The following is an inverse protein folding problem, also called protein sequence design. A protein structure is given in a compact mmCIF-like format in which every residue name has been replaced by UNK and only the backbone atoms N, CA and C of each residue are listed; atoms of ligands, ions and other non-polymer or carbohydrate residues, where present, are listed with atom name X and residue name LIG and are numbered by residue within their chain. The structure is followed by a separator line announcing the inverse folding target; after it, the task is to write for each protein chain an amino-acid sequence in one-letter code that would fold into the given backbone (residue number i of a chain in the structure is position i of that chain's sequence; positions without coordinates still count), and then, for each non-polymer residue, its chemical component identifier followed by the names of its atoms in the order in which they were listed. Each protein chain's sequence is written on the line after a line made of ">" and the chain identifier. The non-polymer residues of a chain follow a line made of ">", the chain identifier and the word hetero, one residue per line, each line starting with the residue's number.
data_IF_147241049202
#
_entry.id   IF_147241049202
#
_cell.length_a   1.000
_cell.length_b   1.000
_cell.length_c   1.000
_cell.angle_alpha   90.00
_cell.angle_beta   90.00
_cell.angle_gamma   90.00
#
_symmetry.space_group_name_H-M   'P 1'
#
loop_
_entity.id
_entity.type
_entity.pdbx_description
1 polymer ?
#
# COMPACT_ATOMS: atom_id res chain seq x y z
N UNK A 1 -32.34 10.79 -25.17
CA UNK A 1 -32.15 9.92 -23.61
C UNK A 1 -32.13 10.48 -22.61
N UNK A 2 -32.10 10.89 -21.61
CA UNK A 2 -32.03 11.74 -20.54
C UNK A 2 -30.85 11.68 -19.41
N UNK A 3 -30.01 12.47 -18.81
CA UNK A 3 -29.11 12.09 -18.39
C UNK A 3 -29.37 11.94 -16.87
N UNK A 4 -30.80 12.60 -16.44
CA UNK A 4 -31.27 12.45 -15.17
C UNK A 4 -31.61 10.79 -14.99
N UNK A 5 -32.14 10.45 -16.04
CA UNK A 5 -32.98 8.85 -16.11
C UNK A 5 -32.29 8.26 -15.74
N UNK A 6 -30.69 8.16 -16.34
CA UNK A 6 -29.45 7.40 -16.05
C UNK A 6 -29.03 7.48 -14.92
N UNK A 7 -29.04 8.85 -14.20
CA UNK A 7 -28.61 9.04 -12.53
C UNK A 7 -29.47 8.47 -11.74
N UNK A 8 -30.67 8.70 -11.95
CA UNK A 8 -31.96 7.99 -10.90
C UNK A 8 -31.81 6.16 -10.98
N UNK A 9 -31.66 5.55 -12.51
CA UNK A 9 -31.48 4.30 -12.32
C UNK A 9 -29.93 3.87 -11.44
N UNK A 10 -29.11 4.81 -11.53
CA UNK A 10 -27.88 4.65 -11.02
C UNK A 10 -27.67 4.87 -9.54
N UNK A 11 -28.85 5.57 -8.85
CA UNK A 11 -28.92 5.88 -7.69
C UNK A 11 -30.36 5.05 -7.04
N UNK A 12 -31.15 3.96 -7.98
CA UNK A 12 -31.82 3.51 -7.57
C UNK A 12 -30.64 1.65 -7.16
N UNK A 13 -29.67 1.43 -7.23
CA UNK A 13 -29.49 0.06 -7.38
C UNK A 13 -28.66 0.15 -6.17
N UNK A 14 -28.70 0.56 -4.98
CA UNK A 14 -28.44 0.30 -3.68
C UNK A 14 -29.30 -0.66 -2.79
N UNK A 15 -28.20 -1.50 -2.30
CA UNK A 15 -28.45 -2.86 -1.74
C UNK A 15 -29.10 -4.19 -2.19
N UNK A 16 -28.92 -5.23 -2.16
CA UNK A 16 -29.29 -6.89 -2.53
C UNK A 16 -28.94 -6.79 -3.83
N UNK A 17 -27.89 -7.45 -4.36
CA UNK A 17 -27.39 -8.95 -5.27
C UNK A 17 -28.82 -9.25 -5.87
N UNK A 18 -29.26 -9.92 -6.53
CA UNK A 18 -30.09 -10.17 -7.75
C UNK A 18 -30.04 -12.20 -6.79
N UNK A 19 -31.32 -12.89 -6.81
CA UNK A 19 -30.49 -14.30 -6.12
C UNK A 19 -29.51 -15.14 -7.03
N UNK A 20 -29.33 -14.55 -8.44
CA UNK A 20 -28.29 -15.08 -9.54
C UNK A 20 -27.04 -14.57 -9.53
N UNK A 21 -26.71 -13.14 -8.83
CA UNK A 21 -25.57 -12.57 -8.95
C UNK A 21 -25.03 -12.84 -7.39
N UNK A 22 -26.19 -13.38 -6.52
CA UNK A 22 -25.36 -13.74 -5.01
C UNK A 22 -25.41 -14.96 -5.34
N UNK A 23 -25.97 -15.90 -5.99
CA UNK A 23 -25.61 -17.38 -6.75
C UNK A 23 -23.56 -17.25 -6.99
N UNK A 24 -23.35 -16.00 -7.93
CA UNK A 24 -22.16 -16.01 -8.68
C UNK A 24 -21.00 -15.51 -7.30
N UNK A 25 -21.31 -14.31 -6.37
CA UNK A 25 -20.97 -14.24 -5.28
C UNK A 25 -20.12 -15.63 -4.80
N UNK A 26 -21.30 -16.20 -3.69
CA UNK A 26 -21.01 -17.57 -3.22
C UNK A 26 -19.80 -17.88 -3.55
N UNK A 27 -20.55 -18.58 -5.16
CA UNK A 27 -19.18 -18.95 -5.53
C UNK A 27 -17.94 -18.78 -6.24
N UNK A 28 -17.66 -17.18 -6.05
CA UNK A 28 -16.85 -16.53 -6.28
C UNK A 28 -15.76 -16.88 -4.83
N UNK A 29 -16.70 -16.59 -3.72
CA UNK A 29 -16.70 -16.95 -2.05
C UNK A 29 -15.78 -18.63 -1.75
N UNK A 30 -16.59 -19.27 -2.10
CA UNK A 30 -16.50 -20.63 -2.03
C UNK A 30 -15.08 -21.17 -2.72
N UNK A 31 -14.53 -20.60 -4.09
CA UNK A 31 -13.27 -20.82 -3.78
C UNK A 31 -12.28 -20.15 -3.46
N UNK A 32 -12.15 -18.67 -3.13
CA UNK A 32 -11.79 -18.05 -1.63
C UNK A 32 -11.24 -19.25 -0.80
N UNK A 33 -12.40 -19.32 -0.15
CA UNK A 33 -12.22 -20.30 1.20
C UNK A 33 -11.86 -21.38 0.90
N UNK A 34 -12.14 -21.98 0.43
CA UNK A 34 -11.23 -23.04 -0.32
C UNK A 34 -9.26 -23.29 -0.63
N UNK A 35 -9.08 -22.21 -1.20
CA UNK A 35 -7.91 -21.76 -1.74
C UNK A 35 -7.52 -21.04 -0.81
N UNK A 36 -7.71 -20.18 0.18
CA UNK A 36 -7.18 -19.14 1.08
C UNK A 36 -7.29 -19.50 2.69
N UNK A 37 -8.49 -19.67 2.77
CA UNK A 37 -9.76 -19.94 4.29
C UNK A 37 -10.02 -18.53 4.60
N UNK A 38 -10.48 -17.86 3.13
CA UNK A 38 -10.89 -16.80 3.32
C UNK A 38 -12.00 -16.36 2.80
N UNK A 39 -13.14 -15.68 2.74
CA UNK A 39 -14.17 -15.43 2.26
C UNK A 39 -14.11 -14.67 0.93
N UNK A 40 -13.74 -13.75 1.12
CA UNK A 40 -13.18 -12.50 -0.01
C UNK A 40 -11.59 -12.24 -0.05
N UNK A 41 -10.84 -12.85 -1.01
CA UNK A 41 -9.50 -12.46 -0.97
C UNK A 41 -9.46 -10.47 -2.13
N UNK A 42 -8.28 -10.23 -1.87
CA UNK A 42 -8.03 -9.36 -2.34
C UNK A 42 -7.51 -9.40 -3.75
N UNK A 43 -8.30 -8.50 -4.69
CA UNK A 43 -8.09 -9.42 -6.39
C UNK A 43 -8.69 -10.50 -7.06
N UNK A 44 -9.18 -11.30 -5.74
CA UNK A 44 -9.99 -12.35 -6.47
C UNK A 44 -11.04 -12.44 -7.64
N UNK A 45 -11.42 -11.60 -7.39
CA UNK A 45 -12.35 -11.10 -9.08
C UNK A 45 -11.59 -11.61 -10.75
N UNK A 46 -10.40 -10.75 -10.26
CA UNK A 46 -9.34 -10.55 -11.40
C UNK A 46 -8.45 -11.98 -11.60
N UNK A 47 -8.07 -12.67 -10.66
CA UNK A 47 -7.87 -14.30 -10.38
C UNK A 47 -8.86 -14.92 -10.70
N UNK A 48 -9.98 -15.25 -9.96
CA UNK A 48 -10.76 -15.86 -11.03
C UNK A 48 -11.31 -15.68 -12.39
N UNK A 49 -11.48 -14.45 -12.81
CA UNK A 49 -11.39 -14.17 -14.17
C UNK A 49 -10.37 -14.25 -15.34
N UNK A 50 -9.01 -14.54 -14.60
CA UNK A 50 -8.36 -14.72 -15.20
C UNK A 50 -7.90 -16.05 -15.50
N UNK A 51 -8.09 -17.11 -14.81
CA UNK A 51 -9.14 -18.75 -14.74
C UNK A 51 -10.05 -18.82 -16.01
N UNK A 52 -10.66 -18.04 -15.97
CA UNK A 52 -11.82 -18.07 -17.35
C UNK A 52 -11.20 -18.20 -18.68
N UNK A 53 -10.31 -16.81 -18.82
CA UNK A 53 -9.73 -17.14 -19.99
C UNK A 53 -8.53 -18.12 -20.66
N UNK A 54 -7.77 -18.50 -19.26
CA UNK A 54 -6.65 -19.27 -19.89
C UNK A 54 -6.74 -20.69 -19.26
N UNK A 55 -7.68 -20.88 -18.40
CA UNK A 55 -8.19 -22.18 -17.92
C UNK A 55 -7.41 -22.91 -16.22
N UNK A 56 -7.92 -24.07 -16.52
CA UNK A 56 -7.53 -24.17 -14.51
C UNK A 56 -5.81 -23.23 -14.38
N UNK A 57 -5.63 -23.22 -12.83
CA UNK A 57 -4.08 -22.57 -12.33
C UNK A 57 -4.33 -22.90 -11.10
N UNK A 58 -3.18 -22.46 -10.36
CA UNK A 58 -2.87 -22.29 -8.71
C UNK A 58 -3.76 -21.35 -8.56
N UNK A 59 -4.16 -21.15 -7.11
CA UNK A 59 -4.70 -20.09 -6.47
C UNK A 59 -4.78 -20.15 -4.90
N UNK A 60 -3.61 -19.93 -4.34
CA UNK A 60 -3.45 -20.11 -2.71
C UNK A 60 -2.67 -21.43 -3.11
N UNK A 61 -3.24 -21.82 -1.76
CA UNK A 61 -2.77 -23.25 -1.31
C UNK A 61 -3.59 -24.44 -2.38
N UNK A 62 -4.03 -23.88 -3.04
CA UNK A 62 -5.32 -25.08 -3.95
C UNK A 62 -5.08 -24.53 -5.42
N UNK A 63 -6.39 -25.21 -6.32
CA UNK A 63 -6.27 -24.76 -7.63
C UNK A 63 -7.85 -24.33 -7.59
N UNK A 64 -7.98 -23.51 -8.86
CA UNK A 64 -9.13 -23.17 -9.74
C UNK A 64 -9.21 -23.99 -10.61
N UNK A 65 -10.20 -25.45 -10.28
CA UNK A 65 -10.59 -26.43 -11.28
C UNK A 65 -11.08 -26.22 -13.01
N UNK A 66 -11.53 -26.95 -13.61
CA UNK A 66 -12.04 -26.87 -14.48
C UNK A 66 -13.77 -27.10 -14.22
N UNK A 67 -14.33 -27.54 -13.54
CA UNK A 67 -15.50 -27.28 -13.08
C UNK A 67 -16.04 -25.88 -12.10
N UNK A 68 -14.89 -25.37 -11.42
CA UNK A 68 -15.10 -24.37 -11.14
C UNK A 68 -15.19 -22.82 -12.00
N UNK A 69 -13.93 -23.22 -13.17
CA UNK A 69 -14.51 -22.30 -14.46
C UNK A 69 -15.55 -22.76 -15.47
N UNK A 70 -16.29 -23.57 -15.28
CA UNK A 70 -17.37 -23.67 -15.68
C UNK A 70 -18.84 -23.00 -14.94
N UNK A 71 -18.42 -23.79 -13.44
CA UNK A 71 -19.60 -23.17 -12.69
C UNK A 71 -19.53 -21.33 -12.72
N UNK A 72 -18.75 -20.61 -12.80
CA UNK A 72 -18.46 -19.76 -12.59
C UNK A 72 -19.02 -18.90 -14.09
N UNK A 73 -18.43 -19.75 -15.19
CA UNK A 73 -19.18 -19.07 -16.88
C UNK A 73 -20.23 -19.13 -16.85
N UNK A 74 -21.00 -20.52 -16.29
CA UNK A 74 -22.63 -20.69 -16.58
C UNK A 74 -23.23 -19.56 -15.87
N UNK A 75 -22.92 -19.29 -14.32
CA UNK A 75 -23.41 -18.40 -13.48
C UNK A 75 -23.31 -16.81 -13.74
N UNK A 76 -22.02 -16.37 -14.56
CA UNK A 76 -22.11 -15.00 -15.27
C UNK A 76 -22.55 -14.85 -16.18
N UNK A 77 -22.77 -16.21 -17.11
CA UNK A 77 -23.73 -15.69 -18.56
C UNK A 77 -24.87 -15.44 -18.35
N UNK A 78 -25.90 -16.59 -17.02
CA UNK A 78 -26.67 -16.40 -16.56
C UNK A 78 -27.42 -15.00 -16.39
N UNK A 79 -26.65 -14.00 -15.35
CA UNK A 79 -26.97 -13.72 -14.60
C UNK A 79 -26.49 -11.86 -15.41
N UNK A 80 -25.34 -12.13 -16.74
CA UNK A 80 -25.19 -11.05 -17.50
C UNK A 80 -23.98 -10.27 -16.63
N UNK A 81 -23.21 -10.38 -15.61
CA UNK A 81 -22.97 -9.49 -14.80
C UNK A 81 -21.35 -10.70 -14.50
N UNK A 82 -20.70 -9.76 -13.38
CA UNK A 82 -19.53 -10.12 -13.09
C UNK A 82 -19.88 -9.53 -11.31
N UNK A 83 -18.88 -9.88 -10.34
CA UNK A 83 -18.59 -9.14 -8.93
C UNK A 83 -17.79 -9.02 -8.98
N UNK A 84 -17.63 -7.82 -8.42
CA UNK A 84 -16.37 -6.95 -7.69
C UNK A 84 -16.63 -6.73 -6.43
N UNK A 85 -15.33 -7.07 -5.85
CA UNK A 85 -15.65 -6.00 -4.41
C UNK A 85 -14.98 -4.43 -4.59
N UNK A 86 -16.06 -3.49 -4.30
CA UNK A 86 -16.30 -1.88 -4.21
C UNK A 86 -15.95 -2.24 -2.92
N UNK A 87 -15.06 -0.86 -2.62
CA UNK A 87 -14.34 -0.53 -1.05
C UNK A 87 -16.02 -0.02 -0.17
N UNK A 88 -16.88 0.28 -0.49
CA UNK A 88 -17.93 1.27 0.12
C UNK A 88 -19.16 0.18 -0.21
N UNK A 89 -19.21 -0.65 -0.70
CA UNK A 89 -20.86 -1.40 -1.19
C UNK A 89 -20.45 -2.89 -1.16
N UNK A 90 -18.96 -3.17 -0.95
CA UNK A 90 -18.88 -4.86 -0.65
C UNK A 90 -18.47 -5.32 -2.09
N UNK A 91 -19.52 -6.81 -2.15
CA UNK A 91 -19.79 -7.27 -3.48
C UNK A 91 -21.11 -7.04 -4.01
N UNK A 92 -20.20 -6.10 -5.37
CA UNK A 92 -20.94 -5.04 -6.55
C UNK A 92 -21.17 -6.30 -7.91
N UNK A 93 -22.13 -6.52 -8.46
CA UNK A 93 -22.33 -7.02 -9.32
C UNK A 93 -22.10 -5.21 -11.05
N UNK A 94 -21.47 -5.84 -11.90
CA UNK A 94 -21.62 -5.18 -12.78
C UNK A 94 -21.37 -6.03 -13.89
N UNK A 95 -22.31 -4.98 -14.78
CA UNK A 95 -22.35 -5.86 -16.55
C UNK A 95 -21.03 -6.27 -17.30
N UNK A 96 -20.76 -7.58 -17.80
CA UNK A 96 -19.56 -8.81 -18.17
C UNK A 96 -19.47 -7.59 -19.57
N UNK A 97 -20.07 -7.25 -20.15
CA UNK A 97 -19.09 -6.34 -21.24
C UNK A 97 -18.30 -4.89 -20.58
N UNK A 98 -18.88 -4.31 -19.72
CA UNK A 98 -18.02 -3.63 -18.88
C UNK A 98 -16.95 -3.99 -18.32
N UNK A 99 -16.93 -5.59 -17.39
CA UNK A 99 -15.98 -6.29 -17.27
C UNK A 99 -14.81 -6.46 -17.80
N UNK A 100 -15.03 -6.75 -19.11
CA UNK A 100 -13.77 -7.01 -20.16
C UNK A 100 -13.32 -6.28 -20.16
N UNK A 101 -14.22 -4.91 -20.79
CA UNK A 101 -13.37 -3.67 -20.98
C UNK A 101 -12.49 -3.66 -19.86
N UNK A 102 -12.74 -3.52 -18.74
CA UNK A 102 -12.09 -3.30 -17.64
C UNK A 102 -10.73 -4.02 -17.15
N UNK A 103 -10.85 -5.26 -17.80
CA UNK A 103 -10.09 -6.97 -17.77
C UNK A 103 -9.71 -6.59 -18.88
N UNK A 104 -9.78 -5.97 -19.80
CA UNK A 104 -8.62 -5.74 -21.20
C UNK A 104 -8.10 -4.43 -20.94
N UNK A 105 -8.20 -3.49 -20.16
CA UNK A 105 -7.34 -2.64 -19.79
C UNK A 105 -6.05 -3.02 -19.15
N UNK A 106 -6.36 -3.83 -17.79
CA UNK A 106 -5.82 -4.29 -16.92
C UNK A 106 -4.53 -5.03 -16.98
N UNK A 107 -4.99 -6.28 -18.54
CA UNK A 107 -4.39 -7.44 -19.24
C UNK A 107 -3.69 -6.99 -19.79
N UNK A 108 -3.58 -5.79 -20.77
CA UNK A 108 -2.55 -4.92 -21.35
C UNK A 108 -1.33 -3.81 -20.77
N UNK A 109 -1.77 -4.43 -19.42
CA UNK A 109 -0.19 -3.96 -18.70
C UNK A 109 0.88 -4.96 -18.69
N UNK A 110 1.38 -5.08 -19.20
CA UNK A 110 2.75 -6.31 -19.11
C UNK A 110 3.62 -6.05 -17.65
N UNK A 111 3.85 -6.77 -17.28
CA UNK A 111 4.22 -6.90 -15.97
C UNK A 111 5.74 -6.18 -15.98
N UNK A 112 5.93 -6.03 -17.22
CA UNK A 112 7.33 -5.15 -17.63
C UNK A 112 7.08 -3.43 -17.51
N UNK A 113 5.89 -3.38 -17.50
CA UNK A 113 5.00 -1.79 -17.23
C UNK A 113 5.11 -1.25 -15.94
N UNK A 114 4.37 -2.43 -15.10
CA UNK A 114 4.47 -2.24 -13.80
C UNK A 114 5.53 -1.98 -13.08
N UNK A 115 6.28 -3.34 -13.14
CA UNK A 115 7.93 -2.95 -12.65
C UNK A 115 8.60 -1.42 -12.75
N UNK A 116 8.75 -1.01 -14.21
CA UNK A 116 8.70 0.53 -14.46
C UNK A 116 8.14 1.43 -13.74
N UNK A 117 6.56 1.40 -14.04
CA UNK A 117 6.08 2.16 -13.19
C UNK A 117 6.60 2.48 -11.75
N UNK A 118 6.45 1.22 -10.93
CA UNK A 118 6.72 1.22 -9.56
C UNK A 118 8.20 2.36 -9.31
N UNK A 119 9.32 1.67 -10.15
CA UNK A 119 10.82 1.98 -9.97
C UNK A 119 10.54 3.68 -10.10
N UNK A 120 9.78 4.34 -11.18
CA UNK A 120 9.73 5.94 -11.77
C UNK A 120 9.13 6.51 -10.47
N UNK A 121 8.22 5.79 -9.89
CA UNK A 121 7.26 6.36 -8.86
C UNK A 121 8.13 6.38 -7.23
N UNK A 122 8.98 5.21 -7.35
CA UNK A 122 10.12 5.54 -6.11
C UNK A 122 10.96 6.51 -6.59
N UNK A 123 11.64 6.54 -7.33
CA UNK A 123 12.34 7.35 -7.75
C UNK A 123 12.19 9.21 -7.52
N UNK A 124 10.58 9.15 -8.29
CA UNK A 124 10.24 10.79 -7.71
C UNK A 124 9.63 10.89 -6.66
N UNK A 125 9.34 9.94 -5.80
CA UNK A 125 9.17 10.40 -4.38
C UNK A 125 10.40 10.19 -3.50
N UNK A 126 11.19 9.88 -3.22
CA UNK A 126 12.58 9.65 -3.30
C UNK A 126 13.15 11.33 -3.30
N UNK A 127 13.03 11.55 -4.50
CA UNK A 127 13.79 13.30 -5.04
C UNK A 127 12.87 14.41 -4.59
N UNK A 128 11.15 13.68 -3.80
CA UNK A 128 10.54 14.94 -3.02
C UNK A 128 11.15 14.76 -1.96
N UNK A 129 11.20 13.75 -1.56
CA UNK A 129 11.86 13.83 0.18
C UNK A 129 13.04 14.40 0.36
N UNK A 130 14.19 14.10 -0.68
CA UNK A 130 15.34 14.69 -0.72
C UNK A 130 15.46 15.96 -0.34
N UNK A 131 14.52 17.06 -1.47
CA UNK A 131 14.47 18.29 -1.72
C UNK A 131 13.87 18.64 -0.14
N UNK A 132 12.92 17.81 0.32
CA UNK A 132 12.63 18.27 1.48
C UNK A 132 13.12 18.23 2.85
N UNK A 133 14.38 16.99 2.82
CA UNK A 133 15.91 17.08 4.13
C UNK A 133 16.27 18.53 3.34
N UNK A 134 16.96 18.61 2.32
CA UNK A 134 17.73 19.83 1.49
C UNK A 134 17.16 21.11 2.44
N UNK A 135 16.04 20.99 1.76
CA UNK A 135 15.71 22.91 2.42
C UNK A 135 15.64 22.47 3.90
N UNK A 136 15.19 22.00 4.73
CA UNK A 136 14.91 21.63 5.86
C UNK A 136 16.51 22.18 6.59
N UNK A 137 17.54 21.35 6.18
CA UNK A 137 18.59 21.29 6.29
C UNK A 137 19.14 22.79 6.26
N UNK A 138 18.95 23.47 5.48
CA UNK A 138 19.42 24.62 5.06
C UNK A 138 18.84 26.01 5.60
N UNK A 139 17.65 25.33 6.05
CA UNK A 139 16.69 26.73 7.15
C UNK A 139 16.68 26.04 8.43
N UNK A 140 17.59 25.65 9.02
CA UNK A 140 17.68 24.56 10.11
C UNK A 140 18.56 25.67 10.89
N UNK A 141 18.92 26.66 10.80
CA UNK A 141 19.65 28.01 11.28
C UNK A 141 18.67 29.05 11.74
N UNK A 142 17.40 28.61 11.13
CA UNK A 142 16.21 29.72 11.58
C UNK A 142 14.79 29.39 11.94
N UNK A 143 14.70 28.02 12.57
CA UNK A 143 13.86 27.39 13.06
C UNK A 143 14.48 27.14 14.28
N UNK A 144 12.74 27.30 15.32
CA UNK A 144 13.14 26.78 16.48
C UNK A 144 13.34 25.54 16.64
N UNK A 145 14.43 25.49 17.97
CA UNK A 145 14.95 24.61 17.78
C UNK A 145 14.47 23.10 19.35
N UNK A 146 13.79 23.80 19.63
CA UNK A 146 12.26 22.89 20.35
C UNK A 146 11.34 23.70 20.69
N UNK A 147 9.70 22.75 20.50
CA UNK A 147 8.61 23.58 21.08
C UNK A 147 8.02 24.03 22.40
N UNK A 148 7.94 24.85 22.97
CA UNK A 148 7.84 24.90 24.09
C UNK A 148 6.65 24.47 25.19
N UNK A 149 8.01 23.82 26.24
CA UNK A 149 6.66 22.75 27.16
C UNK A 149 6.53 21.79 26.58
N UNK A 150 8.04 21.14 25.93
CA UNK A 150 7.44 19.57 25.08
C UNK A 150 9.46 19.28 25.26
N UNK A 151 9.94 17.83 25.00
CA UNK A 151 11.01 17.51 24.82
C UNK A 151 11.29 17.10 23.43
N UNK A 152 10.23 17.05 22.65
CA UNK A 152 10.31 17.65 21.04
C UNK A 152 11.00 18.43 20.18
N UNK A 153 12.48 17.81 19.78
CA UNK A 153 12.74 18.35 18.74
C UNK A 153 11.59 18.84 17.35
N UNK A 154 11.55 20.35 17.32
CA UNK A 154 10.93 20.91 16.03
C UNK A 154 11.54 20.05 14.26
N UNK A 155 12.65 19.85 14.49
CA UNK A 155 13.43 19.47 13.27
C UNK A 155 12.98 17.53 12.79
N UNK A 156 12.89 17.10 13.95
CA UNK A 156 13.01 15.48 13.80
C UNK A 156 10.99 15.66 13.20
N UNK A 157 10.82 15.96 14.25
CA UNK A 157 9.03 15.93 13.72
C UNK A 157 8.78 16.66 11.80
N UNK A 158 9.49 18.13 11.67
CA UNK A 158 9.27 17.86 10.25
C UNK A 158 9.66 16.71 9.30
N UNK A 159 10.64 16.55 9.32
CA UNK A 159 11.92 15.03 8.95
C UNK A 159 10.72 14.23 8.27
N UNK A 160 9.97 13.46 10.06
CA UNK A 160 9.22 12.49 10.13
C UNK A 160 7.76 12.56 9.19
N UNK A 161 7.03 14.55 9.36
CA UNK A 161 5.79 14.52 8.20
C UNK A 161 6.37 14.66 6.92
N UNK A 162 7.68 14.41 6.45
CA UNK A 162 8.08 14.81 4.97
C UNK A 162 8.06 13.52 4.61
N UNK A 163 8.47 12.47 4.97
CA UNK A 163 8.35 10.95 5.34
C UNK A 163 6.70 10.47 4.82
N UNK A 164 6.71 10.81 5.88
CA UNK A 164 5.04 10.05 6.28
C UNK A 164 4.03 10.37 4.77
N UNK A 165 4.20 11.46 4.14
CA UNK A 165 3.85 12.29 3.46
C UNK A 165 4.20 11.31 2.46
N UNK A 166 5.53 11.14 2.04
CA UNK A 166 6.00 10.69 0.81
C UNK A 166 5.63 9.35 0.75
N UNK A 167 5.55 8.34 1.67
CA UNK A 167 5.26 7.03 2.12
C UNK A 167 3.61 6.89 1.69
N UNK A 168 2.79 7.61 2.61
CA UNK A 168 1.57 7.72 1.77
C UNK A 168 1.45 7.87 0.87
N UNK A 169 1.55 8.98 -0.12
CA UNK A 169 1.41 9.23 -1.19
C UNK A 169 1.96 8.00 -2.23
N UNK A 170 3.30 7.58 -2.18
CA UNK A 170 3.69 6.28 -3.00
C UNK A 170 3.18 5.47 -2.94
N UNK A 171 2.49 4.69 -1.26
CA UNK A 171 1.74 3.86 -1.43
C UNK A 171 0.47 3.14 -1.90
N UNK A 172 -0.63 4.83 -1.78
CA UNK A 172 -2.02 5.10 -2.26
C UNK A 172 -1.63 5.27 -4.13
N UNK A 173 -0.46 5.77 -4.56
CA UNK A 173 -0.24 5.67 -5.83
C UNK A 173 -0.10 4.17 -6.55
N UNK A 174 0.58 3.50 -6.18
CA UNK A 174 0.48 2.24 -6.26
C UNK A 174 -0.62 0.99 -6.29
N UNK A 175 -1.51 1.20 -4.66
CA UNK A 175 -2.48 0.83 -4.69
C UNK A 175 -3.74 1.51 -5.72
N UNK A 176 -3.61 2.42 -6.16
CA UNK A 176 -4.71 3.28 -7.25
C UNK A 176 -4.62 1.82 -8.77
N UNK A 177 -3.13 1.95 -8.67
CA UNK A 177 -2.50 1.13 -10.22
C UNK A 177 -2.65 -0.13 -10.01
N UNK A 178 -2.50 -1.09 -8.96
CA UNK A 178 -2.37 -2.23 -8.48
C UNK A 178 -3.11 -2.43 -7.09
N UNK A 179 -4.52 -2.54 -7.05
CA UNK A 179 -5.17 -2.98 -6.06
C UNK A 179 -4.93 -4.17 -5.12
N UNK A 180 -4.37 -4.81 -5.99
CA UNK A 180 -3.84 -6.74 -5.24
C UNK A 180 -1.96 -6.22 -5.09
N UNK A 181 -1.55 -5.35 -4.78
CA UNK A 181 -0.17 -5.06 -4.06
C UNK A 181 -0.44 -5.41 -2.32
N UNK A 182 0.33 -6.62 -2.57
CA UNK A 182 0.37 -7.10 -0.77
C UNK A 182 1.13 -6.03 0.14
N UNK A 183 0.88 -6.02 0.89
CA UNK A 183 1.37 -5.35 2.02
C UNK A 183 2.79 -5.27 2.08
N UNK A 184 3.49 -6.23 2.54
CA UNK A 184 4.82 -6.44 2.09
C UNK A 184 5.42 -5.66 0.81
N UNK A 185 4.84 -5.51 -0.19
CA UNK A 185 5.16 -4.79 -1.30
C UNK A 185 5.68 -3.36 -1.00
N UNK A 186 4.09 -2.97 -0.64
CA UNK A 186 3.98 -1.74 -0.10
C UNK A 186 4.90 -1.32 1.30
N UNK A 187 5.29 -1.88 2.24
CA UNK A 187 5.84 -1.95 3.09
C UNK A 187 7.50 -1.66 2.42
N UNK A 188 8.27 -2.06 1.64
CA UNK A 188 9.36 -2.70 0.55
C UNK A 188 9.34 -1.35 -0.19
N UNK A 189 8.39 -0.42 -0.66
CA UNK A 189 8.08 0.36 -1.55
C UNK A 189 8.53 1.56 -0.91
N UNK A 190 7.64 1.98 0.48
CA UNK A 190 8.36 2.92 1.36
C UNK A 190 9.33 3.02 1.98
N UNK A 191 10.07 1.96 2.54
CA UNK A 191 11.70 1.56 2.90
C UNK A 191 12.44 2.11 2.27
N UNK A 192 11.98 1.71 0.34
CA UNK A 192 13.18 1.72 -0.63
C UNK A 192 13.38 3.50 -1.14
N UNK A 193 12.21 4.46 -1.11
CA UNK A 193 12.00 5.25 -0.94
C UNK A 193 12.81 6.29 0.19
N UNK A 194 12.54 6.05 1.57
CA UNK A 194 13.15 6.11 2.26
C UNK A 194 14.90 5.94 2.02
N UNK A 195 15.11 5.01 2.55
CA UNK A 195 16.77 4.42 2.06
C UNK A 195 17.07 5.11 0.81
N UNK A 196 16.74 5.39 -0.28
CA UNK A 196 16.71 6.23 -1.56
C UNK A 196 17.33 7.96 -1.22
N UNK A 197 16.31 8.39 -0.55
CA UNK A 197 16.20 9.98 0.17
C UNK A 197 17.60 10.04 1.32
N UNK A 198 17.09 9.10 2.28
CA UNK A 198 18.38 9.35 3.30
C UNK A 198 19.52 8.99 3.00
N UNK A 199 20.17 8.12 2.49
CA UNK A 199 21.51 8.06 1.65
C UNK A 199 21.90 9.04 0.78
N UNK A 200 20.91 9.71 -0.35
CA UNK A 200 21.57 11.03 -1.18
C UNK A 200 21.66 11.94 -0.49
N UNK A 201 20.85 12.38 1.35
CA UNK A 201 21.06 13.69 1.78
C UNK A 201 22.53 13.08 2.89
N UNK A 202 22.44 12.19 2.77
CA UNK A 202 23.65 11.60 3.95
C UNK A 202 24.97 11.69 3.04
N UNK A 203 25.25 11.81 1.44
CA UNK A 203 25.75 12.11 0.62
C UNK A 203 26.48 13.43 0.42
N UNK A 204 25.17 13.91 0.45
CA UNK A 204 25.29 15.45 0.07
C UNK A 204 25.89 15.97 1.56
N UNK A 205 24.96 16.05 2.85
CA UNK A 205 25.78 16.21 3.85
C UNK A 205 26.99 15.86 4.44
N UNK A 206 28.25 15.09 3.86
CA UNK A 206 29.23 14.50 4.47
C UNK A 206 30.59 15.90 3.74
N UNK A 207 29.44 16.35 2.40
CA UNK A 207 30.79 17.53 2.12
C UNK A 207 31.11 18.84 3.10
N UNK A 208 30.33 18.65 4.05
CA UNK A 208 29.71 20.13 5.40
C UNK A 208 31.01 19.60 6.61
N UNK A 209 31.08 17.84 6.41
CA UNK A 209 32.55 17.62 7.69
C UNK A 209 33.58 17.70 7.49
N UNK A 210 34.26 18.92 7.07
CA UNK A 210 35.53 19.24 6.92
C UNK A 210 36.51 18.51 8.22
N UNK A 211 35.93 19.12 9.52
CA UNK A 211 37.30 19.09 10.55
C UNK A 211 37.03 17.57 11.15
N UNK A 212 36.05 16.53 10.52
CA UNK A 212 35.82 14.86 11.25
C UNK A 212 36.51 13.75 10.31
N UNK A 213 37.23 13.09 11.66
CA UNK A 213 37.78 12.05 10.52
C UNK A 213 37.05 11.35 9.45
N UNK A 214 37.76 10.19 8.42
CA UNK A 214 37.01 9.44 7.97
C UNK A 214 36.04 8.63 8.63
N UNK A 215 36.60 8.10 9.81
CA UNK A 215 35.78 6.78 10.48
C UNK A 215 34.63 7.81 11.10
N UNK A 216 34.65 9.05 11.91
CA UNK A 216 33.73 9.55 12.14
C UNK A 216 32.42 9.80 11.23
N UNK A 217 33.23 10.14 10.20
CA UNK A 217 32.09 10.60 9.10
C UNK A 217 31.21 9.18 8.22
N UNK A 218 31.97 8.22 8.26
CA UNK A 218 31.74 7.15 8.10
C UNK A 218 30.56 6.25 9.30
N UNK A 219 30.65 6.51 10.66
CA UNK A 219 29.61 6.54 11.43
C UNK A 219 28.84 7.46 11.42
N UNK A 220 28.97 7.94 11.41
CA UNK A 220 27.29 9.81 10.99
C UNK A 220 26.80 8.89 9.78
N UNK A 221 26.94 8.87 8.36
CA UNK A 221 26.66 8.04 7.35
C UNK A 221 25.62 6.99 7.48
N UNK A 222 26.78 5.69 8.41
CA UNK A 222 25.64 4.57 8.60
C UNK A 222 24.87 4.79 9.38
N UNK A 223 25.36 5.61 10.45
CA UNK A 223 23.86 5.77 11.62
C UNK A 223 22.68 6.24 11.03
N UNK A 224 23.01 7.50 10.19
CA UNK A 224 21.96 8.23 9.92
C UNK A 224 20.54 7.21 8.78
N UNK A 225 21.68 6.62 8.09
CA UNK A 225 20.78 5.89 7.04
C UNK A 225 20.00 4.54 7.65
N UNK A 226 20.84 4.36 8.93
CA UNK A 226 20.40 2.39 9.35
C UNK A 226 19.03 2.99 10.11
N UNK A 227 19.36 4.23 10.56
CA UNK A 227 18.05 4.87 12.02
C UNK A 227 17.18 4.69 11.41
N UNK A 228 17.00 5.86 10.17
CA UNK A 228 16.10 6.44 9.80
C UNK A 228 15.45 5.96 8.83
N UNK A 229 16.10 4.96 8.19
CA UNK A 229 15.72 3.58 7.55
C UNK A 229 14.57 2.61 8.24
N UNK A 230 15.24 2.41 9.40
CA UNK A 230 14.56 1.19 10.34
C UNK A 230 12.94 2.01 10.74
N UNK A 231 13.38 3.53 11.18
CA UNK A 231 12.26 3.97 11.46
C UNK A 231 11.01 4.71 10.52
N UNK A 232 11.56 4.19 9.24
CA UNK A 232 10.67 4.67 8.19
C UNK A 232 9.94 3.12 7.23
N UNK A 233 10.90 1.97 8.30
CA UNK A 233 10.10 0.94 8.08
C UNK A 233 9.14 0.12 8.45
N UNK A 234 8.70 0.65 10.06
CA UNK A 234 8.00 0.73 10.87
C UNK A 234 6.54 1.41 10.03
N UNK A 235 6.65 2.92 10.40
CA UNK A 235 5.85 3.71 9.41
C UNK A 235 5.28 3.40 8.41
N UNK A 236 5.93 2.83 7.30
CA UNK A 236 5.66 1.95 5.84
C UNK A 236 4.61 0.88 6.65
N UNK A 237 5.15 0.21 7.23
CA UNK A 237 4.39 -0.81 7.84
C UNK A 237 2.60 -0.22 8.13
N UNK A 238 2.70 0.39 9.46
CA UNK A 238 1.54 1.23 9.65
C UNK A 238 1.06 1.82 8.37
N UNK A 239 1.32 2.58 7.89
CA UNK A 239 0.33 2.81 6.35
C UNK A 239 0.11 1.92 5.16
N UNK A 240 0.96 0.68 5.46
CA UNK A 240 -0.03 0.30 4.16
C UNK A 240 -0.47 -0.65 4.72
N UNK A 241 -0.63 -1.37 6.27
CA UNK A 241 -1.54 -2.02 6.87
C UNK A 241 -2.68 -0.90 6.57
N UNK A 242 -3.17 0.48 6.86
CA UNK A 242 -3.90 1.03 7.09
C UNK A 242 -4.61 1.37 5.80
N UNK A 243 -4.17 1.70 4.90
CA UNK A 243 -4.09 1.91 3.41
C UNK A 243 -5.17 0.51 3.08
N UNK A 244 -4.98 -0.69 3.15
CA UNK A 244 -4.77 -1.66 2.90
C UNK A 244 -6.34 -2.32 3.43
N UNK A 245 -6.09 -2.37 4.88
CA UNK A 245 -7.29 -2.72 5.42
C UNK A 245 -8.72 -1.95 6.08
N UNK A 246 -8.36 -0.57 5.85
CA UNK A 246 -9.05 -0.10 6.31
C UNK A 246 -9.77 0.82 7.99
N UNK A 247 -9.03 -0.78 8.59
CA UNK A 247 -10.04 -1.05 10.15
C UNK A 247 -9.00 0.23 11.19
N UNK A 248 -9.20 1.37 11.41
CA UNK A 248 -8.63 2.09 11.96
C UNK A 248 -8.61 1.66 13.81
N UNK A 249 -9.37 0.83 14.07
CA UNK A 249 -9.32 0.12 15.57
C UNK A 249 -7.80 -0.53 15.61
N UNK A 250 -8.05 -1.24 14.07
CA UNK A 250 -6.69 -2.44 14.67
C UNK A 250 -5.43 -1.72 14.53
N UNK A 251 -5.32 -0.45 14.09
CA UNK A 251 -3.88 0.19 13.86
C UNK A 251 -4.00 1.02 15.44
N UNK A 252 -4.75 1.30 16.08
CA UNK A 252 -4.42 1.43 17.32
C UNK A 252 -4.02 0.52 18.45
N UNK A 253 -4.72 -0.41 18.14
CA UNK A 253 -4.26 -1.63 19.12
C UNK A 253 -2.49 -2.06 18.44
N UNK A 254 -2.23 -2.14 17.33
CA UNK A 254 -0.24 -2.06 16.66
C UNK A 254 0.27 -1.10 17.12
N UNK A 255 -0.52 0.37 17.20
CA UNK A 255 0.48 1.33 17.69
C UNK A 255 0.51 0.82 19.20
N UNK A 256 -0.29 0.76 19.97
CA UNK A 256 0.34 0.29 21.12
C UNK A 256 0.92 -0.86 21.59
N UNK A 257 1.03 -1.78 20.94
CA UNK A 257 2.12 -2.82 21.05
C UNK A 257 2.92 -2.37 20.85
N UNK A 258 3.56 -1.83 19.58
CA UNK A 258 4.62 -1.22 19.19
C UNK A 258 5.73 0.18 20.66
N UNK A 259 4.61 0.60 21.06
CA UNK A 259 4.56 1.24 21.81
C UNK A 259 4.94 0.56 23.53
N UNK A 260 4.34 -0.42 23.59
CA UNK A 260 5.33 -1.82 24.60
C UNK A 260 6.27 -2.36 24.46
N UNK A 261 6.56 -2.45 23.32
CA UNK A 261 8.11 -3.12 22.82
C UNK A 261 9.04 -1.70 23.20
N UNK A 262 8.47 -0.62 22.45
CA UNK A 262 9.68 0.80 23.10
C UNK A 262 10.17 0.75 24.54
N UNK A 263 9.02 0.76 25.45
CA UNK A 263 8.75 0.57 26.88
C UNK A 263 10.02 -0.78 27.64
N UNK A 264 9.72 -1.74 26.92
CA UNK A 264 10.36 -2.72 27.09
C UNK A 264 11.84 -2.70 26.77
N UNK A 265 12.07 -2.15 25.63
CA UNK A 265 13.28 -1.95 25.19
C UNK A 265 14.25 -1.67 26.24
N UNK A 266 13.20 0.04 26.37
CA UNK A 266 13.78 1.50 26.86
C UNK A 266 14.47 0.38 28.39
N UNK A 267 13.84 -0.42 28.80
CA UNK A 267 13.47 -0.67 29.99
C UNK A 267 14.52 -1.57 30.42
N UNK A 268 15.18 -2.62 29.18
CA UNK A 268 16.02 -3.89 29.44
C UNK A 268 17.78 -3.12 28.46
N UNK A 269 17.41 -1.66 27.94
CA UNK A 269 18.47 -1.19 27.41
C UNK A 269 18.10 0.44 27.63
N UNK A 270 18.83 0.81 28.52
CA UNK A 270 18.30 2.00 29.17
C UNK A 270 19.01 2.97 28.78
N UNK A 271 20.43 2.66 28.65
CA UNK A 271 21.97 3.52 27.61
C UNK A 271 22.05 3.78 26.15
N UNK A 272 20.93 3.01 25.93
CA UNK A 272 21.56 2.55 23.99
C UNK A 272 21.56 4.49 23.51
N UNK A 273 21.48 5.48 24.23
CA UNK A 273 21.80 7.08 23.44
C UNK A 273 22.15 8.23 23.94
N UNK A 274 22.97 7.63 25.00
CA UNK A 274 24.03 8.90 25.75
C UNK A 274 25.07 9.02 24.69
#
# INVERSE_FOLDING_TARGET
>A
MDYSIRRDIAKQMYTDLTPEQKALADCMSDISERCFGADWMDGLEYDLWNALLHGERKYGQGMISANDIENLKRISNACNCWIYFDDKQEETAIALERWRERCQYLQVLPRTKMSTFINKTALTFSGIALSGLLLLWLLGGLLLKTIPGTPFKLDGLLITVIYLSCIIAVQKRVLRADPGTSIIRLIILGVLVSLLAEASFQIIRQFTFQDYSLSERARYFFTGVISITLLMAVYSFFSAYQLKTRRTARLFLFIGIFLAIIAVIKHFFPSPFQ
#
